data_IF_222653195328
#
_entry.id   IF_222653195328
#
_cell.length_a   1.000
_cell.length_b   1.000
_cell.length_c   1.000
_cell.angle_alpha   90.00
_cell.angle_beta   90.00
_cell.angle_gamma   90.00
#
_symmetry.space_group_name_H-M   'P 1'
#
loop_
_entity.id
_entity.type
_entity.pdbx_description
1 polymer ?
#
# COMPACT_ATOMS: atom_id res chain seq x y z
N UNK A 1 -46.42 57.26 25.65
CA UNK A 1 -45.17 56.60 26.46
C UNK A 1 -45.62 54.87 26.08
N UNK A 2 -44.09 54.12 26.20
CA UNK A 2 -43.97 53.01 25.54
C UNK A 2 -44.53 52.03 26.29
N UNK A 3 -45.12 50.90 25.66
CA UNK A 3 -45.98 49.62 25.61
C UNK A 3 -45.63 48.32 27.09
N UNK A 4 -46.45 47.93 27.31
CA UNK A 4 -46.48 46.51 27.67
C UNK A 4 -47.13 45.20 27.47
N UNK A 5 -46.49 45.08 26.51
CA UNK A 5 -46.65 43.65 25.75
C UNK A 5 -45.94 42.62 26.73
N UNK A 6 -46.71 41.83 27.60
CA UNK A 6 -46.03 40.47 28.09
C UNK A 6 -46.44 39.19 26.92
N UNK A 7 -44.83 39.28 26.36
CA UNK A 7 -44.71 37.88 25.48
C UNK A 7 -44.02 36.76 26.28
N UNK A 8 -45.38 36.01 26.62
CA UNK A 8 -44.52 34.52 26.70
C UNK A 8 -43.75 33.98 25.79
N UNK A 9 -42.27 33.64 26.10
CA UNK A 9 -41.55 33.17 25.25
C UNK A 9 -41.82 31.67 25.24
N UNK A 10 -41.74 31.50 23.74
CA UNK A 10 -41.69 29.76 23.71
C UNK A 10 -40.27 29.65 24.16
N UNK A 11 -40.37 28.63 24.77
CA UNK A 11 -39.73 27.43 25.28
C UNK A 11 -38.96 27.05 24.18
N UNK A 12 -37.41 27.50 24.25
CA UNK A 12 -36.14 26.67 23.37
C UNK A 12 -36.62 24.99 23.01
N UNK A 13 -36.76 25.15 21.74
CA UNK A 13 -36.98 23.33 21.61
C UNK A 13 -35.66 23.09 21.71
N UNK A 14 -35.27 22.08 22.63
CA UNK A 14 -34.39 21.18 22.96
C UNK A 14 -34.62 19.54 21.89
N UNK A 15 -33.93 20.15 20.09
CA UNK A 15 -34.28 19.25 19.20
C UNK A 15 -33.63 17.52 20.35
N UNK A 16 -34.55 17.07 20.86
CA UNK A 16 -34.39 15.44 21.36
C UNK A 16 -34.32 14.97 19.87
N UNK A 17 -32.85 13.77 19.77
CA UNK A 17 -33.03 13.28 18.77
C UNK A 17 -33.96 11.84 18.59
N UNK A 18 -35.25 12.45 18.61
CA UNK A 18 -36.61 11.66 18.68
C UNK A 18 -37.70 11.99 17.30
N UNK A 19 -37.30 12.93 16.50
CA UNK A 19 -37.45 13.39 15.27
C UNK A 19 -37.26 12.91 14.05
N UNK A 20 -36.40 11.98 13.89
CA UNK A 20 -35.99 11.51 12.49
C UNK A 20 -36.88 10.19 12.12
N UNK A 21 -37.84 10.67 11.15
CA UNK A 21 -38.90 9.85 10.95
C UNK A 21 -38.41 8.67 10.15
N UNK A 22 -38.99 7.90 9.74
CA UNK A 22 -38.78 6.06 9.75
C UNK A 22 -37.74 5.98 8.75
N UNK A 23 -37.93 7.15 7.61
CA UNK A 23 -37.27 7.01 6.47
C UNK A 23 -35.48 7.64 7.00
N UNK A 24 -35.87 8.98 7.76
CA UNK A 24 -34.13 9.60 8.64
C UNK A 24 -33.67 8.34 9.10
N UNK A 25 -34.63 7.86 10.35
CA UNK A 25 -33.61 6.60 10.98
C UNK A 25 -32.95 5.13 10.01
N UNK A 26 -33.64 5.07 9.11
CA UNK A 26 -33.18 4.12 8.30
C UNK A 26 -32.02 4.26 7.58
N UNK A 27 -32.11 5.65 6.97
CA UNK A 27 -30.78 6.38 6.25
C UNK A 27 -29.53 6.74 7.27
N UNK A 28 -30.16 6.79 8.33
CA UNK A 28 -28.94 7.05 9.43
C UNK A 28 -28.34 5.53 9.74
N UNK A 29 -29.05 4.78 10.20
CA UNK A 29 -28.89 3.49 10.48
C UNK A 29 -27.70 2.59 8.65
N UNK A 30 -28.49 2.97 7.81
CA UNK A 30 -27.60 2.50 6.34
C UNK A 30 -26.35 3.11 6.46
N UNK A 31 -26.25 4.97 7.01
CA UNK A 31 -25.06 5.40 6.72
C UNK A 31 -24.09 4.98 7.94
N UNK A 32 -24.15 4.88 9.07
CA UNK A 32 -24.02 3.91 10.34
C UNK A 32 -23.25 2.97 9.76
N UNK A 33 -23.76 2.00 9.14
CA UNK A 33 -23.45 0.80 8.83
C UNK A 33 -22.47 0.89 7.36
N UNK A 34 -22.31 1.79 6.62
CA UNK A 34 -21.92 1.77 5.49
C UNK A 34 -20.36 2.16 6.45
N UNK A 35 -20.42 3.69 6.92
CA UNK A 35 -18.98 3.48 7.47
C UNK A 35 -18.37 2.62 8.50
N UNK A 36 -19.38 1.81 9.15
CA UNK A 36 -19.11 0.75 9.93
C UNK A 36 -18.11 -0.45 8.76
N UNK A 37 -19.18 -0.18 7.88
CA UNK A 37 -17.81 -1.43 6.98
C UNK A 37 -17.44 -1.19 6.18
N UNK A 38 -16.95 0.62 6.12
CA UNK A 38 -16.06 0.99 5.29
C UNK A 38 -14.93 1.66 6.07
N UNK A 39 -14.63 1.20 7.41
CA UNK A 39 -13.65 1.23 8.39
C UNK A 39 -12.94 -0.28 9.09
N UNK A 40 -14.23 -1.16 8.65
CA UNK A 40 -13.86 -2.71 8.97
C UNK A 40 -13.43 -3.38 8.27
N UNK A 41 -13.92 -3.30 6.69
CA UNK A 41 -13.09 -3.94 5.45
C UNK A 41 -11.90 -3.45 5.19
N UNK A 42 -10.99 -2.38 5.83
CA UNK A 42 -9.95 -2.56 5.26
C UNK A 42 -9.12 -3.63 7.02
N UNK A 43 -9.36 -2.92 8.30
CA UNK A 43 -8.86 -4.04 9.01
C UNK A 43 -9.18 -5.73 8.69
N UNK A 44 -10.38 -5.90 8.25
CA UNK A 44 -10.60 -7.45 8.29
C UNK A 44 -9.66 -7.84 6.99
N UNK A 45 -9.33 -7.03 5.97
CA UNK A 45 -8.19 -7.22 5.00
C UNK A 45 -6.46 -7.63 5.49
N UNK A 46 -6.09 -6.35 6.16
CA UNK A 46 -4.85 -7.05 7.06
C UNK A 46 -4.79 -7.98 8.51
N UNK A 47 -5.99 -8.52 8.69
CA UNK A 47 -6.22 -9.54 9.35
C UNK A 47 -6.16 -10.62 8.64
N UNK A 48 -7.10 -11.26 7.83
CA UNK A 48 -6.84 -12.06 6.52
C UNK A 48 -5.12 -12.23 5.99
N UNK A 49 -4.85 -11.59 5.76
CA UNK A 49 -3.65 -11.10 5.07
C UNK A 49 -2.25 -11.43 5.77
N UNK A 50 -2.45 -10.89 6.96
CA UNK A 50 -1.55 -11.08 7.83
C UNK A 50 -1.36 -12.38 8.29
N UNK A 51 -2.44 -13.09 8.56
CA UNK A 51 -2.66 -14.47 8.73
C UNK A 51 -1.70 -15.27 7.52
N UNK A 52 -2.49 -15.08 6.21
CA UNK A 52 -2.05 -15.58 5.43
C UNK A 52 -0.08 -15.61 5.40
N UNK A 53 0.14 -14.21 5.21
CA UNK A 53 1.26 -14.10 5.45
C UNK A 53 2.34 -15.22 6.49
N UNK A 54 1.70 -15.03 7.60
CA UNK A 54 2.35 -15.79 8.47
C UNK A 54 2.36 -17.18 8.34
N UNK A 55 1.20 -17.94 8.19
CA UNK A 55 1.06 -19.41 7.48
C UNK A 55 1.64 -19.38 6.25
N UNK A 56 1.98 -18.81 5.15
CA UNK A 56 3.36 -18.90 4.35
C UNK A 56 4.47 -19.15 4.72
N UNK A 57 4.91 -17.97 5.44
CA UNK A 57 6.75 -18.10 5.90
C UNK A 57 6.95 -18.58 6.74
N UNK A 58 5.88 -19.17 8.26
CA UNK A 58 6.67 -19.92 9.30
C UNK A 58 5.91 -21.20 9.33
N UNK A 59 4.89 -21.81 8.45
CA UNK A 59 4.46 -23.03 8.64
C UNK A 59 4.50 -23.79 7.78
N UNK A 60 4.48 -22.94 6.31
CA UNK A 60 3.97 -23.90 4.58
C UNK A 60 5.21 -23.60 4.32
N UNK A 61 6.44 -23.04 4.34
CA UNK A 61 7.85 -22.56 3.81
C UNK A 61 8.72 -23.91 3.95
N UNK A 62 9.25 -24.17 2.93
CA UNK A 62 10.46 -25.18 3.32
C UNK A 62 11.03 -24.79 4.36
N UNK A 63 11.59 -24.03 4.60
CA UNK A 63 12.15 -23.61 5.69
C UNK A 63 11.85 -22.16 6.48
N UNK A 64 11.47 -22.12 7.96
CA UNK A 64 10.51 -20.58 8.10
C UNK A 64 11.55 -19.57 7.83
N UNK A 65 11.02 -18.58 7.26
CA UNK A 65 11.52 -16.97 7.09
C UNK A 65 10.96 -15.88 7.24
N UNK A 66 9.69 -16.35 8.29
CA UNK A 66 8.68 -14.97 9.12
C UNK A 66 9.79 -13.65 9.37
N UNK A 67 9.71 -12.72 9.73
CA UNK A 67 10.60 -11.57 10.04
C UNK A 67 9.92 -10.53 9.96
N UNK A 68 10.13 -9.50 10.37
CA UNK A 68 9.63 -8.19 10.25
C UNK A 68 9.51 -7.06 9.08
N UNK A 69 10.31 -7.78 7.99
CA UNK A 69 10.45 -6.93 6.88
C UNK A 69 9.82 -7.69 6.10
N UNK A 70 9.96 -9.52 6.12
CA UNK A 70 8.98 -10.11 5.25
C UNK A 70 7.54 -9.69 5.69
N UNK A 71 7.15 -9.48 6.56
CA UNK A 71 5.68 -9.14 6.66
C UNK A 71 5.45 -7.81 6.25
N UNK A 72 6.34 -6.74 6.62
CA UNK A 72 5.90 -5.83 5.44
C UNK A 72 5.90 -5.87 3.92
N UNK A 73 6.66 -6.05 3.58
CA UNK A 73 7.01 -6.74 2.54
C UNK A 73 5.67 -7.03 1.71
N UNK A 74 5.13 -8.24 2.60
CA UNK A 74 4.32 -9.47 1.83
C UNK A 74 2.64 -8.48 1.93
N UNK A 75 2.59 -7.48 3.35
CA UNK A 75 1.50 -6.45 3.19
C UNK A 75 1.31 -5.60 2.85
N UNK A 76 2.24 -5.01 2.06
CA UNK A 76 2.51 -4.12 1.64
C UNK A 76 2.14 -4.17 0.19
N UNK A 77 2.55 -5.39 -0.41
CA UNK A 77 2.50 -5.87 -1.74
C UNK A 77 0.66 -6.50 -2.40
N UNK A 78 0.43 -6.98 -1.02
CA UNK A 78 -1.13 -7.47 -1.37
C UNK A 78 -1.98 -6.06 -1.04
N UNK A 79 -1.27 -5.30 -0.54
CA UNK A 79 -2.56 -3.88 -0.25
C UNK A 79 -2.21 -2.96 -1.22
N UNK A 80 -0.98 -2.52 -2.00
CA UNK A 80 -0.62 -2.56 -3.46
C UNK A 80 -1.59 -3.15 -4.39
N UNK A 81 -1.27 -4.24 -4.42
CA UNK A 81 -2.26 -5.36 -5.39
C UNK A 81 -3.71 -4.76 -5.38
N UNK A 82 -4.38 -4.92 -4.48
CA UNK A 82 -5.50 -4.68 -3.54
C UNK A 82 -6.22 -3.29 -4.26
N UNK A 83 -5.64 -2.40 -3.58
CA UNK A 83 -5.47 -1.12 -4.36
C UNK A 83 -5.73 -0.75 -6.17
N UNK A 84 -4.87 -1.44 -6.16
CA UNK A 84 -4.50 -1.33 -8.24
C UNK A 84 -5.58 -2.14 -8.63
N UNK A 85 -6.31 -3.49 -7.68
CA UNK A 85 -7.69 -3.59 -8.24
C UNK A 85 -8.86 -2.55 -8.42
N UNK A 86 -8.56 -1.89 -7.10
CA UNK A 86 -9.80 -1.11 -7.08
C UNK A 86 -9.63 -0.13 -7.77
N UNK A 87 -8.77 0.25 -7.98
CA UNK A 87 -8.68 1.45 -9.08
C UNK A 87 -9.02 1.46 -10.55
N UNK A 88 -8.55 -0.27 -11.15
CA UNK A 88 -8.67 -0.80 -12.24
C UNK A 88 -10.39 -1.06 -12.43
N UNK A 89 -10.99 -1.29 -11.76
CA UNK A 89 -12.73 -1.81 -11.47
C UNK A 89 -13.23 0.00 -11.44
N UNK A 90 -12.85 0.79 -10.86
CA UNK A 90 -13.16 2.11 -10.76
C UNK A 90 -13.21 3.18 -11.60
N UNK A 91 -12.12 2.62 -12.23
CA UNK A 91 -11.68 3.43 -13.89
C UNK A 91 -12.91 2.74 -15.13
N UNK A 92 -12.82 1.44 -14.81
CA UNK A 92 -13.61 0.93 -16.37
C UNK A 92 -14.95 0.67 -15.75
N UNK A 93 -15.42 0.32 -14.66
CA UNK A 93 -16.77 0.17 -14.15
C UNK A 93 -17.54 1.78 -13.74
N UNK A 94 -16.59 2.58 -13.38
CA UNK A 94 -17.04 3.76 -12.67
C UNK A 94 -17.83 3.96 -11.28
N UNK A 95 -17.59 2.94 -10.79
CA UNK A 95 -18.28 2.74 -9.54
C UNK A 95 -17.13 3.25 -8.42
N UNK A 96 -18.24 3.78 -7.31
CA UNK A 96 -17.45 4.98 -6.51
C UNK A 96 -16.27 4.53 -5.86
N UNK A 97 -14.87 4.28 -5.87
CA UNK A 97 -14.18 4.06 -4.90
C UNK A 97 -14.42 3.46 -3.27
N UNK A 98 -15.31 4.25 -2.84
CA UNK A 98 -15.87 4.17 -1.28
C UNK A 98 -16.43 2.74 -1.14
N UNK A 99 -17.27 2.19 -2.49
CA UNK A 99 -17.78 1.51 -2.12
C UNK A 99 -17.57 0.43 -3.03
N UNK A 100 -15.87 0.01 -3.44
CA UNK A 100 -15.23 -1.01 -3.81
C UNK A 100 -14.63 -1.39 -2.72
N UNK A 101 -14.29 -1.12 -1.34
CA UNK A 101 -13.85 -1.35 -0.09
C UNK A 101 -14.81 -2.71 0.24
N UNK A 102 -16.10 -2.61 -0.02
CA UNK A 102 -16.92 -4.31 0.12
C UNK A 102 -15.91 -5.68 -0.62
N UNK A 103 -15.10 -4.97 -1.61
CA UNK A 103 -13.79 -6.55 -2.02
C UNK A 103 -13.14 -6.93 -0.96
N UNK A 104 -12.58 -5.95 0.04
CA UNK A 104 -11.64 -6.28 1.44
C UNK A 104 -12.06 -7.68 1.72
N UNK A 105 -13.59 -7.76 2.08
CA UNK A 105 -14.04 -9.05 2.27
C UNK A 105 -13.74 -10.28 1.18
N UNK A 106 -13.44 -10.03 -0.14
CA UNK A 106 -13.04 -11.06 -0.98
C UNK A 106 -11.87 -11.31 -1.00
N UNK A 107 -11.21 -10.60 0.35
CA UNK A 107 -9.31 -11.25 0.69
C UNK A 107 -9.83 -13.05 1.35
N UNK A 108 -10.59 -13.43 1.88
CA UNK A 108 -10.57 -14.91 2.02
C UNK A 108 -10.43 -15.54 0.48
N UNK A 109 -10.46 -15.34 -0.30
CA UNK A 109 -10.32 -16.41 -1.65
C UNK A 109 -8.75 -16.07 -1.56
N UNK A 110 -7.78 -15.37 -1.11
CA UNK A 110 -6.14 -15.36 -0.91
C UNK A 110 -5.51 -16.35 -0.12
N UNK A 111 -6.91 -16.98 0.27
CA UNK A 111 -6.62 -18.72 1.50
C UNK A 111 -6.73 -19.55 0.25
N UNK A 112 -7.21 -19.57 -1.11
CA UNK A 112 -6.93 -20.76 -1.94
C UNK A 112 -5.85 -21.61 -2.16
N UNK A 113 -4.88 -20.92 -2.62
CA UNK A 113 -3.41 -21.88 -2.68
C UNK A 113 -2.95 -22.43 -0.68
N UNK A 114 -3.23 -21.10 0.13
CA UNK A 114 -2.75 -21.98 1.51
C UNK A 114 -3.23 -23.45 1.73
N UNK A 115 -5.18 -23.73 1.29
CA UNK A 115 -5.92 -24.45 1.75
C UNK A 115 -5.63 -26.12 0.39
N UNK A 116 -5.39 -25.88 -0.55
CA UNK A 116 -4.80 -26.33 -1.80
C UNK A 116 -3.65 -26.93 -1.12
N UNK A 117 -2.25 -26.53 -0.75
CA UNK A 117 -0.92 -26.86 -0.24
C UNK A 117 -1.06 -27.46 1.32
N UNK A 118 -1.63 -26.77 2.12
CA UNK A 118 -2.69 -27.89 3.04
C UNK A 118 -3.25 -29.31 2.71
N UNK A 119 -3.90 -29.27 2.08
CA UNK A 119 -4.42 -30.26 1.91
C UNK A 119 -3.49 -31.76 0.77
N UNK A 120 -2.38 -31.05 0.19
CA UNK A 120 -1.58 -31.32 -0.63
C UNK A 120 -0.29 -32.14 -0.19
N UNK A 121 -0.53 -31.37 1.13
CA UNK A 121 1.08 -31.33 2.00
C UNK A 121 2.67 -30.98 1.41
N UNK A 122 2.08 -29.91 0.35
CA UNK A 122 3.19 -29.36 -0.54
C UNK A 122 3.40 -28.40 0.01
N UNK A 123 4.72 -27.75 0.02
CA UNK A 123 5.49 -26.89 0.80
C UNK A 123 5.19 -25.55 -0.54
N UNK A 124 4.68 -24.35 0.18
CA UNK A 124 4.70 -22.96 -0.16
C UNK A 124 5.89 -22.88 -0.92
N UNK A 125 6.21 -22.30 -2.64
CA UNK A 125 7.24 -21.86 -2.77
C UNK A 125 6.78 -20.67 -3.23
N UNK A 126 6.34 -19.63 -2.64
CA UNK A 126 6.20 -18.19 -3.48
C UNK A 126 7.14 -17.84 -4.36
N UNK A 127 7.86 -17.66 -5.28
CA UNK A 127 8.18 -17.49 -6.35
C UNK A 127 7.60 -16.26 -7.07
N UNK A 128 8.59 -14.95 -7.28
CA UNK A 128 7.70 -14.27 -8.57
C UNK A 128 8.34 -14.57 -10.21
N UNK A 129 7.37 -14.42 -10.70
CA UNK A 129 7.41 -14.33 -12.34
C UNK A 129 9.01 -13.85 -12.72
N UNK A 130 9.88 -15.07 -13.00
CA UNK A 130 11.26 -14.69 -13.15
C UNK A 130 11.74 -15.12 -14.86
N UNK A 131 12.39 -14.72 -15.68
CA UNK A 131 12.78 -15.36 -17.15
C UNK A 131 12.65 -13.91 -17.63
N UNK A 132 12.71 -14.24 -19.28
CA UNK A 132 12.23 -13.73 -20.39
C UNK A 132 11.25 -13.24 -20.31
N UNK A 133 11.20 -11.93 -20.67
CA UNK A 133 9.94 -11.38 -21.59
C UNK A 133 8.69 -12.55 -21.83
N UNK A 134 9.25 -13.48 -22.91
CA UNK A 134 7.98 -14.63 -23.09
C UNK A 134 8.25 -15.57 -22.53
N UNK A 135 8.80 -15.67 -21.53
CA UNK A 135 8.77 -16.92 -20.69
C UNK A 135 7.27 -16.41 -19.63
N UNK A 136 7.53 -15.32 -19.04
CA UNK A 136 6.46 -14.87 -18.08
C UNK A 136 5.63 -14.45 -19.38
N UNK A 137 5.44 -13.87 -20.24
CA UNK A 137 4.34 -13.94 -21.08
C UNK A 137 3.37 -15.12 -20.96
N UNK A 138 4.19 -15.97 -21.68
CA UNK A 138 3.45 -17.84 -21.77
C UNK A 138 2.92 -18.30 -19.94
N UNK A 139 3.57 -17.74 -19.10
CA UNK A 139 3.07 -18.35 -18.15
C UNK A 139 1.93 -17.32 -17.29
N UNK A 140 2.18 -16.32 -17.73
CA UNK A 140 1.19 -15.32 -17.89
C UNK A 140 -0.51 -15.50 -18.20
N UNK A 141 -0.33 -16.36 -19.83
CA UNK A 141 -1.75 -16.62 -20.41
C UNK A 141 -1.95 -18.11 -20.21
N UNK A 142 -1.42 -18.43 -19.00
CA UNK A 142 -1.64 -19.97 -19.02
C UNK A 142 -2.27 -19.87 -17.47
N UNK A 143 -2.83 -18.80 -17.03
CA UNK A 143 -3.00 -18.45 -15.77
C UNK A 143 -2.03 -19.35 -14.36
N UNK A 144 -0.57 -19.14 -15.03
CA UNK A 144 0.92 -19.50 -13.79
C UNK A 144 0.73 -21.34 -13.91
N UNK A 145 -0.06 -22.13 -15.02
CA UNK A 145 -0.58 -23.08 -14.30
C UNK A 145 0.65 -23.81 -15.19
N UNK A 146 1.59 -23.36 -15.73
CA UNK A 146 2.98 -23.90 -16.51
C UNK A 146 3.87 -23.86 -15.95
N UNK A 147 4.06 -22.91 -14.52
CA UNK A 147 4.89 -22.39 -13.32
C UNK A 147 4.56 -23.69 -12.48
N UNK A 148 5.38 -24.54 -12.33
CA UNK A 148 5.15 -25.79 -11.55
C UNK A 148 5.58 -25.44 -10.15
N UNK A 149 6.33 -24.25 -9.62
CA UNK A 149 6.59 -23.48 -8.35
C UNK A 149 5.23 -22.93 -7.73
N UNK A 150 4.09 -22.84 -8.82
CA UNK A 150 2.99 -21.73 -7.93
C UNK A 150 2.05 -22.19 -8.34
N UNK A 151 1.74 -23.36 -8.85
CA UNK A 151 0.42 -23.94 -9.70
C UNK A 151 -0.65 -24.07 -8.84
N UNK A 152 -0.75 -24.19 -7.74
CA UNK A 152 -1.56 -23.48 -6.25
C UNK A 152 -1.85 -22.36 -6.40
N UNK A 153 -1.32 -21.21 -6.96
CA UNK A 153 -1.77 -19.81 -7.48
C UNK A 153 -2.48 -19.84 -8.89
N UNK A 154 -2.74 -20.75 -9.68
CA UNK A 154 -3.84 -20.67 -11.13
C UNK A 154 -5.18 -20.92 -10.13
N UNK A 155 -5.59 -21.49 -9.56
CA UNK A 155 -6.69 -22.15 -9.19
C UNK A 155 -7.13 -20.47 -8.60
N UNK A 156 -6.81 -19.92 -7.49
CA UNK A 156 -6.68 -18.53 -7.47
C UNK A 156 -7.05 -17.43 -8.16
N UNK A 157 -6.64 -17.38 -9.07
CA UNK A 157 -6.58 -16.07 -10.21
C UNK A 157 -7.62 -16.77 -11.11
N UNK A 158 -7.78 -17.80 -11.52
CA UNK A 158 -9.08 -18.18 -11.92
C UNK A 158 -10.59 -17.96 -11.67
N UNK A 159 -10.61 -18.05 -10.20
CA UNK A 159 -11.75 -17.30 -9.17
C UNK A 159 -11.64 -16.23 -9.01
N UNK A 160 -10.67 -15.25 -9.16
CA UNK A 160 -10.47 -14.22 -9.16
C UNK A 160 -11.04 -13.52 -10.31
N UNK A 161 -10.66 -14.08 -11.28
CA UNK A 161 -10.82 -13.08 -12.97
C UNK A 161 -12.19 -13.95 -13.12
N UNK A 162 -12.55 -15.14 -12.79
CA UNK A 162 -14.27 -15.34 -12.88
C UNK A 162 -15.10 -14.20 -11.86
N UNK A 163 -14.66 -14.24 -10.68
CA UNK A 163 -15.54 -13.22 -9.77
C UNK A 163 -15.76 -11.93 -10.16
N UNK A 164 -14.44 -11.83 -10.34
CA UNK A 164 -14.37 -10.24 -10.81
C UNK A 164 -15.18 -9.75 -12.20
N UNK A 165 -15.49 -10.86 -13.13
CA UNK A 165 -15.62 -10.48 -14.52
C UNK A 165 -17.23 -10.66 -14.40
N UNK A 166 -17.91 -12.45 -13.40
CA UNK A 166 -18.93 -11.86 -12.40
C UNK A 166 -19.76 -10.74 -12.10
N UNK A 167 -18.91 -10.19 -11.26
CA UNK A 167 -19.51 -8.91 -10.72
C UNK A 167 -19.51 -7.80 -11.34
N UNK A 168 -18.37 -7.18 -12.05
CA UNK A 168 -18.61 -6.46 -13.16
C UNK A 168 -19.85 -6.49 -14.08
N UNK A 169 -20.23 -7.49 -14.53
CA UNK A 169 -21.52 -7.82 -15.13
C UNK A 169 -22.76 -7.59 -14.69
N UNK A 170 -22.74 -8.05 -12.98
CA UNK A 170 -23.71 -7.66 -12.39
C UNK A 170 -23.87 -6.24 -12.41
N UNK A 171 -22.65 -5.65 -11.85
CA UNK A 171 -22.91 -3.68 -11.77
C UNK A 171 -23.12 -3.24 -12.98
N UNK A 172 -22.37 -3.11 -14.31
CA UNK A 172 -22.46 -2.99 -15.36
C UNK A 172 -23.16 -3.30 -16.42
N UNK A 173 -23.97 -4.44 -16.63
CA UNK A 173 -24.91 -5.27 -17.30
C UNK A 173 -24.66 -5.25 -18.76
N UNK A 174 -23.20 -5.00 -18.83
CA UNK A 174 -22.47 -4.95 -20.04
C UNK A 174 -21.38 -6.31 -20.33
N UNK A 175 -21.52 -7.17 -21.18
CA UNK A 175 -20.35 -7.86 -21.27
C UNK A 175 -19.07 -7.83 -21.55
N UNK A 176 -18.93 -6.89 -22.06
CA UNK A 176 -17.82 -6.14 -23.26
C UNK A 176 -16.84 -5.25 -21.85
N UNK A 177 -17.65 -4.80 -21.20
CA UNK A 177 -17.28 -4.09 -20.28
C UNK A 177 -16.96 -4.95 -18.38
N UNK A 178 -17.60 -6.11 -18.38
CA UNK A 178 -17.19 -7.39 -17.61
C UNK A 178 -16.13 -7.62 -17.93
N UNK A 179 -15.73 -8.13 -18.97
CA UNK A 179 -14.74 -8.93 -19.55
C UNK A 179 -13.47 -8.28 -19.70
N UNK A 180 -13.60 -6.97 -20.33
CA UNK A 180 -12.49 -5.69 -19.82
C UNK A 180 -11.96 -5.68 -18.76
N UNK A 181 -12.68 -5.53 -17.62
CA UNK A 181 -12.25 -5.19 -16.21
C UNK A 181 -12.09 -6.76 -15.46
N UNK A 182 -12.31 -8.08 -16.04
CA UNK A 182 -11.80 -9.18 -15.90
C UNK A 182 -10.19 -9.53 -16.11
N UNK A 183 -10.40 -8.97 -17.10
CA UNK A 183 -8.93 -9.12 -17.89
C UNK A 183 -7.57 -7.86 -17.44
N UNK A 184 -8.32 -6.65 -17.40
CA UNK A 184 -7.55 -5.42 -17.08
C UNK A 184 -7.02 -5.75 -15.87
N UNK A 185 -8.28 -6.42 -14.49
CA UNK A 185 -7.07 -6.92 -12.94
C UNK A 185 -6.54 -7.76 -13.00
N UNK A 186 -6.78 -9.34 -13.96
CA UNK A 186 -5.88 -10.05 -14.00
C UNK A 186 -4.53 -9.69 -14.63
N UNK A 187 -4.58 -8.86 -16.05
CA UNK A 187 -3.44 -7.96 -15.95
C UNK A 187 -2.18 -7.27 -14.79
N UNK A 188 -3.34 -6.62 -14.02
CA UNK A 188 -2.46 -6.25 -13.17
C UNK A 188 -1.99 -7.11 -12.20
N UNK A 189 -2.98 -8.33 -11.34
CA UNK A 189 -2.39 -9.30 -10.95
C UNK A 189 -1.01 -9.68 -11.28
N UNK A 190 -0.93 -9.97 -12.75
CA UNK A 190 0.33 -10.28 -13.32
C UNK A 190 1.21 -9.38 -13.58
N UNK A 191 0.99 -8.38 -13.28
CA UNK A 191 2.37 -6.89 -13.35
C UNK A 191 2.51 -7.42 -11.81
N UNK A 192 2.06 -7.49 -10.99
CA UNK A 192 2.39 -7.54 -9.05
C UNK A 192 3.12 -8.79 -8.96
N UNK A 193 3.19 -9.96 -9.91
CA UNK A 193 3.69 -11.35 -9.92
C UNK A 193 5.50 -11.24 -10.38
N UNK A 194 5.20 -9.75 -11.14
CA UNK A 194 6.81 -9.95 -11.96
C UNK A 194 8.14 -9.36 -10.79
N UNK A 195 8.82 -10.05 -10.97
CA UNK A 195 10.15 -9.79 -10.12
C UNK A 195 10.82 -8.32 -10.81
N UNK A 196 10.56 -7.27 -10.53
CA UNK A 196 10.45 -5.91 -11.31
C UNK A 196 12.06 -5.68 -10.85
N UNK A 197 11.97 -5.61 -9.19
CA UNK A 197 13.06 -5.34 -8.72
C UNK A 197 14.01 -6.38 -7.66
N UNK A 198 14.96 -6.18 -8.04
CA UNK A 198 16.39 -6.80 -6.93
C UNK A 198 17.47 -6.24 -7.04
N UNK A 199 18.65 -6.92 -6.15
CA UNK A 199 19.33 -6.19 -5.08
C UNK A 199 20.60 -6.58 -6.08
N UNK A 200 21.71 -6.20 -6.54
CA UNK A 200 22.81 -6.49 -8.16
C UNK A 200 23.45 -7.72 -6.85
N UNK A 201 24.02 -8.07 -7.09
CA UNK A 201 23.56 -8.70 -8.53
C UNK A 201 22.70 -9.64 -8.83
N UNK A 202 21.77 -9.03 -9.08
CA UNK A 202 20.30 -10.47 -9.13
C UNK A 202 19.92 -10.53 -10.83
N UNK A 203 20.19 -11.99 -11.17
CA UNK A 203 20.27 -12.12 -12.93
C UNK A 203 18.60 -11.49 -13.17
N UNK A 204 17.84 -11.90 -12.37
CA UNK A 204 16.38 -12.41 -12.89
C UNK A 204 15.35 -11.45 -12.48
N UNK A 205 15.92 -10.07 -12.15
CA UNK A 205 15.33 -8.90 -11.58
C UNK A 205 15.00 -8.09 -13.29
N UNK A 206 13.89 -7.40 -13.46
CA UNK A 206 13.79 -6.65 -14.57
C UNK A 206 14.94 -5.36 -13.82
N UNK A 207 14.98 -4.95 -12.75
CA UNK A 207 16.24 -3.82 -12.72
C UNK A 207 16.70 -4.01 -11.39
N UNK A 208 17.91 -4.32 -11.03
CA UNK A 208 19.20 -4.30 -10.66
C UNK A 208 19.42 -3.03 -9.94
N UNK A 209 19.20 -2.53 -8.62
CA UNK A 209 19.84 -1.94 -7.39
C UNK A 209 20.99 -2.22 -6.96
N UNK A 210 21.84 -1.36 -6.97
CA UNK A 210 22.91 -1.37 -6.28
C UNK A 210 22.66 -0.79 -4.56
N UNK A 211 22.47 -1.27 -3.68
CA UNK A 211 22.23 -0.89 -2.30
C UNK A 211 22.64 -1.72 -1.22
N UNK A 212 22.73 -1.24 -0.07
CA UNK A 212 23.28 -1.78 1.09
C UNK A 212 22.25 -2.40 2.07
N UNK A 213 20.78 -2.57 1.30
CA UNK A 213 19.71 -2.94 2.12
C UNK A 213 19.50 -4.35 1.60
N UNK A 214 19.09 -5.30 2.92
CA UNK A 214 19.33 -6.76 2.37
C UNK A 214 17.89 -6.96 1.68
N UNK A 215 17.94 -7.91 0.87
CA UNK A 215 16.80 -7.91 -0.24
C UNK A 215 15.43 -7.72 0.13
N UNK A 216 14.33 -8.68 1.23
CA UNK A 216 13.66 -8.04 1.55
C UNK A 216 13.24 -7.04 2.35
N UNK A 217 14.33 -5.94 2.99
CA UNK A 217 14.03 -4.74 3.34
C UNK A 217 14.27 -3.67 1.74
N UNK A 218 14.87 -3.99 1.02
CA UNK A 218 14.97 -3.09 -0.17
C UNK A 218 13.55 -3.11 -1.29
N UNK A 219 12.83 -4.73 -0.80
CA UNK A 219 11.53 -4.62 -1.54
C UNK A 219 10.48 -4.22 -0.95
N UNK A 220 10.22 -4.47 0.42
CA UNK A 220 9.80 -3.56 1.44
C UNK A 220 9.56 -2.08 1.20
N UNK A 221 11.01 -1.19 1.14
CA UNK A 221 10.94 -0.05 0.48
C UNK A 221 10.23 0.10 -0.41
N UNK A 222 10.69 -0.50 -2.07
CA UNK A 222 10.18 -0.41 -2.72
C UNK A 222 8.40 -0.06 -2.69
N UNK A 223 8.38 -1.40 -2.10
CA UNK A 223 6.89 -1.44 -2.59
C UNK A 223 5.93 -0.30 -1.53
N UNK A 224 6.56 0.23 -0.39
CA UNK A 224 6.05 1.14 0.25
C UNK A 224 5.95 2.37 -0.52
N UNK A 225 6.93 2.76 -1.43
CA UNK A 225 7.03 3.69 -2.51
C UNK A 225 5.45 3.66 -3.31
N UNK A 226 5.51 2.55 -4.09
CA UNK A 226 3.89 2.19 -4.48
C UNK A 226 2.99 1.78 -4.37
N UNK A 227 2.91 1.67 -3.20
CA UNK A 227 2.09 1.54 -1.91
C UNK A 227 1.59 2.78 -1.42
N UNK A 228 2.05 3.87 -1.19
CA UNK A 228 1.97 5.34 -0.69
C UNK A 228 1.50 6.18 -1.61
N UNK A 229 2.01 6.21 -3.12
CA UNK A 229 1.43 6.64 -4.26
C UNK A 229 -0.20 6.21 -4.55
N UNK A 230 -0.05 4.73 -4.53
CA UNK A 230 -1.35 4.20 -4.80
C UNK A 230 -2.76 4.92 -3.86
N UNK A 231 -1.91 4.93 -2.50
CA UNK A 231 -2.97 5.48 -1.84
C UNK A 231 -3.87 6.73 -1.80
N UNK A 232 -2.49 7.58 -2.32
CA UNK A 232 -2.42 9.04 -2.31
C UNK A 232 -3.85 9.26 -3.71
N UNK A 233 -3.77 8.59 -5.00
CA UNK A 233 -4.56 8.19 -5.70
C UNK A 233 -5.72 7.50 -5.63
N UNK A 234 -5.75 6.90 -4.81
CA UNK A 234 -7.38 6.44 -4.68
C UNK A 234 -7.74 7.12 -3.50
N UNK A 235 -7.24 7.98 -2.75
CA UNK A 235 -8.06 8.97 -1.60
C UNK A 235 -8.58 10.15 -2.71
N UNK A 236 -7.28 10.54 -3.76
CA UNK A 236 -7.86 11.65 -4.55
C UNK A 236 -9.00 11.11 -5.56
N UNK A 237 -9.04 10.20 -6.73
CA UNK A 237 -10.28 9.60 -6.76
C UNK A 237 -11.33 9.06 -5.93
N UNK A 238 -11.23 9.17 -4.63
CA UNK A 238 -12.53 8.80 -3.75
C UNK A 238 -13.07 10.20 -3.84
N UNK A 239 -12.40 11.33 -4.15
CA UNK A 239 -12.90 12.57 -3.89
C UNK A 239 -12.66 13.24 -2.16
N UNK A 240 -11.51 12.74 -1.49
CA UNK A 240 -11.67 12.98 -0.18
C UNK A 240 -10.67 14.20 0.15
N UNK A 241 -9.98 14.72 -1.34
CA UNK A 241 -9.49 16.09 -0.71
C UNK A 241 -10.44 17.25 -1.55
N UNK A 242 -11.63 17.09 -0.35
CA UNK A 242 -12.71 18.47 -0.64
C UNK A 242 -11.73 19.42 -1.24
N UNK A 243 -12.75 19.84 -2.62
CA UNK A 243 -12.47 20.81 -3.68
C UNK A 243 -10.92 21.88 -3.63
N UNK A 244 -10.08 20.93 -3.29
CA UNK A 244 -9.06 22.11 -3.06
C UNK A 244 -7.73 21.95 -3.54
N UNK A 245 -7.84 20.93 -5.27
CA UNK A 245 -6.48 20.42 -5.76
C UNK A 245 -5.32 21.45 -6.04
N UNK A 246 -5.49 23.11 -5.98
CA UNK A 246 -4.54 24.02 -5.98
C UNK A 246 -3.49 24.11 -4.76
N UNK A 247 -4.07 23.63 -3.56
CA UNK A 247 -3.23 23.44 -2.08
C UNK A 247 -2.91 22.09 -1.58
N UNK A 248 -3.60 21.22 -2.25
CA UNK A 248 -2.92 19.71 -2.55
C UNK A 248 -1.59 19.67 -3.01
N UNK A 249 -2.09 20.53 -4.54
CA UNK A 249 -0.44 20.30 -5.29
C UNK A 249 0.65 20.83 -4.69
N UNK A 250 0.32 22.55 -4.12
CA UNK A 250 1.48 23.04 -3.02
C UNK A 250 1.76 22.11 -2.33
N UNK A 251 0.85 21.37 -1.52
CA UNK A 251 1.46 20.29 -0.44
C UNK A 251 2.57 19.63 -0.73
N UNK A 252 2.13 18.84 -2.03
CA UNK A 252 2.74 17.80 -2.52
C UNK A 252 4.07 18.41 -2.78
N UNK A 253 3.91 19.56 -3.46
CA UNK A 253 5.45 20.42 -4.39
C UNK A 253 6.07 21.01 -2.66
N UNK A 254 5.69 21.12 -1.87
CA UNK A 254 6.06 21.42 -0.36
C UNK A 254 6.83 19.67 -0.16
N UNK A 255 6.20 19.20 0.34
CA UNK A 255 7.02 17.56 0.64
C UNK A 255 8.29 16.87 -0.35
N UNK A 256 7.92 17.66 -2.07
CA UNK A 256 8.76 17.19 -3.05
C UNK A 256 10.23 18.32 -2.92
N UNK A 257 9.87 19.27 -2.16
CA UNK A 257 11.51 19.86 -1.92
C UNK A 257 11.84 19.52 -1.18
N UNK A 258 10.72 19.23 0.51
CA UNK A 258 11.61 18.35 1.30
C UNK A 258 12.32 17.36 1.37
N UNK A 259 11.72 16.52 0.60
CA UNK A 259 12.48 15.57 0.23
C UNK A 259 13.58 15.55 -0.39
N UNK A 260 14.08 16.31 -1.15
CA UNK A 260 15.39 16.65 -2.19
C UNK A 260 15.98 17.15 -1.27
N UNK A 261 15.82 18.41 -0.41
CA UNK A 261 16.71 18.62 0.61
C UNK A 261 17.10 17.57 1.78
N UNK A 262 15.98 16.99 1.84
CA UNK A 262 16.78 15.88 3.05
C UNK A 262 17.72 15.03 2.68
N UNK A 263 17.25 14.46 0.97
CA UNK A 263 18.11 13.70 0.55
C UNK A 263 19.22 14.79 0.34
N UNK A 264 19.58 15.39 0.27
CA UNK A 264 20.87 16.29 -0.24
C UNK A 264 21.86 16.24 1.22
N UNK A 265 20.78 16.20 2.51
CA UNK A 265 21.38 16.40 3.32
C UNK A 265 22.66 15.07 3.88
N UNK A 266 21.42 13.70 3.72
CA UNK A 266 22.07 12.43 3.77
C UNK A 266 23.30 12.47 2.83
N UNK A 267 23.13 12.74 1.61
CA UNK A 267 24.06 13.06 0.79
C UNK A 267 25.78 13.89 1.31
N UNK A 268 25.25 15.23 1.78
CA UNK A 268 26.56 15.71 2.11
C UNK A 268 26.93 15.17 3.34
N UNK A 269 26.20 15.09 4.22
CA UNK A 269 26.63 14.36 5.76
C UNK A 269 27.34 13.07 5.90
N UNK A 270 27.24 11.94 4.41
CA UNK A 270 27.85 10.47 3.97
C UNK A 270 27.18 10.02 4.56
N UNK A 271 26.01 10.22 4.84
CA UNK A 271 24.93 9.26 5.94
C UNK A 271 24.97 8.05 5.35
N UNK A 272 24.35 8.04 4.43
CA UNK A 272 24.31 6.85 2.71
C UNK A 272 25.33 7.38 1.67
N UNK A 273 26.19 6.31 1.35
CA UNK A 273 27.04 6.80 -0.25
C UNK A 273 25.97 6.35 -1.70
N UNK A 274 25.24 5.44 -1.17
CA UNK A 274 24.13 4.65 -2.39
C UNK A 274 23.33 5.87 -2.90
N UNK A 275 22.97 5.71 -4.42
CA UNK A 275 21.99 6.60 -4.91
C UNK A 275 20.36 6.39 -4.14
N UNK A 276 20.30 5.43 -4.52
CA UNK A 276 19.23 4.70 -4.18
C UNK A 276 18.66 4.66 -2.88
N UNK A 277 19.45 4.89 -1.43
CA UNK A 277 19.25 4.58 -0.26
C UNK A 277 19.06 5.56 0.63
N UNK A 278 20.22 7.30 -0.50
CA UNK A 278 19.98 8.20 -0.24
C UNK A 278 18.14 8.96 -0.65
N UNK A 279 17.96 8.59 -1.72
CA UNK A 279 16.91 8.96 -1.96
C UNK A 279 15.43 8.41 -1.28
N UNK A 280 15.57 6.75 -1.25
CA UNK A 280 14.65 6.45 -0.18
C UNK A 280 14.55 7.00 1.12
N UNK A 281 15.23 7.40 1.81
CA UNK A 281 15.75 7.94 2.89
C UNK A 281 14.48 9.13 3.15
N UNK A 282 14.30 9.91 2.23
CA UNK A 282 13.84 11.27 2.66
C UNK A 282 12.08 11.02 2.41
N UNK A 283 11.62 9.63 2.40
CA UNK A 283 10.00 9.59 2.61
C UNK A 283 9.12 10.04 3.74
N UNK A 284 9.62 9.99 4.59
CA UNK A 284 9.10 10.16 5.79
C UNK A 284 8.95 11.67 5.92
N UNK A 285 9.99 12.24 5.70
CA UNK A 285 10.60 13.49 5.57
C UNK A 285 8.98 14.61 4.21
N UNK A 286 9.23 13.63 3.71
CA UNK A 286 8.24 14.24 2.50
C UNK A 286 6.39 14.04 3.19
N UNK A 287 6.01 13.04 3.64
CA UNK A 287 4.69 12.90 4.22
C UNK A 287 4.65 13.86 5.34
N UNK A 288 5.77 14.09 5.88
CA UNK A 288 5.35 15.59 6.83
C UNK A 288 4.85 16.28 6.17
N UNK A 289 6.06 16.92 5.78
CA UNK A 289 5.86 18.09 5.15
C UNK A 289 4.45 18.00 4.19
N UNK A 290 4.31 17.24 3.49
CA UNK A 290 2.48 17.62 3.31
C UNK A 290 1.56 17.43 4.26
N UNK A 291 1.82 16.67 5.49
CA UNK A 291 0.62 16.89 6.25
C UNK A 291 0.59 18.24 6.88
N UNK A 292 1.63 18.63 6.87
CA UNK A 292 2.15 20.17 7.79
C UNK A 292 2.06 21.40 7.36
N UNK A 293 1.99 21.09 5.80
CA UNK A 293 1.71 22.52 4.55
C UNK A 293 0.15 22.33 4.51
N UNK A 294 -0.20 20.84 4.47
CA UNK A 294 -1.97 20.86 4.28
C UNK A 294 -2.72 21.68 5.62
N UNK A 295 -2.27 21.20 6.82
CA UNK A 295 -2.22 21.40 8.35
C UNK A 295 -2.50 23.44 8.01
N UNK A 296 -1.29 23.84 8.01
CA UNK A 296 -1.35 24.70 8.11
C UNK A 296 -1.68 26.14 6.64
N UNK A 297 -2.02 25.60 5.33
CA UNK A 297 -2.84 26.18 4.75
C UNK A 297 -4.20 26.81 4.73
N UNK A 298 -4.80 26.11 6.03
CA UNK A 298 -6.02 26.00 6.46
C UNK A 298 -6.97 24.94 5.69
N UNK A 299 -6.12 24.52 5.28
CA UNK A 299 -6.84 22.82 4.74
C UNK A 299 -7.72 22.14 5.10
N UNK A 300 -7.19 22.36 6.91
CA UNK A 300 -7.87 21.81 7.90
C UNK A 300 -9.64 21.69 7.67
N UNK A 301 -10.07 22.93 7.59
CA UNK A 301 -11.34 23.08 7.12
C UNK A 301 -11.92 22.63 5.83
N UNK A 302 -11.14 22.06 5.18
CA UNK A 302 -11.62 21.83 3.17
C UNK A 302 -10.85 20.27 3.53
N UNK A 303 -10.49 19.77 4.36
CA UNK A 303 -9.90 18.24 4.26
C UNK A 303 -10.99 17.10 4.71
N UNK A 304 -11.36 16.14 4.30
CA UNK A 304 -11.87 14.98 4.41
C UNK A 304 -11.23 14.70 6.09
N UNK A 305 -11.69 14.32 7.13
CA UNK A 305 -11.04 14.01 8.46
C UNK A 305 -10.37 12.44 7.97
N UNK A 306 -11.09 11.72 7.38
CA UNK A 306 -10.60 10.47 6.63
C UNK A 306 -9.32 10.70 5.99
N UNK A 307 -9.20 11.85 4.57
CA UNK A 307 -7.92 11.92 4.13
C UNK A 307 -6.73 12.01 5.20
N UNK A 308 -7.16 12.69 5.92
CA UNK A 308 -6.15 13.16 6.97
C UNK A 308 -6.01 12.05 7.74
N UNK A 309 -6.63 11.26 8.09
CA UNK A 309 -6.51 9.82 8.85
C UNK A 309 -5.51 8.83 8.34
N UNK A 310 -6.08 8.72 6.80
CA UNK A 310 -5.54 8.28 5.91
C UNK A 310 -3.69 8.57 6.08
N UNK A 311 -3.50 9.99 5.76
CA UNK A 311 -2.26 10.33 5.12
C UNK A 311 -1.08 10.25 6.86
N UNK A 312 -2.08 10.49 8.40
CA UNK A 312 -1.57 10.29 9.02
C UNK A 312 -1.10 8.57 9.48
N UNK A 313 -1.66 7.88 9.04
CA UNK A 313 -1.66 6.51 8.91
C UNK A 313 -0.23 5.91 7.68
N UNK A 314 -0.39 6.68 7.44
CA UNK A 314 0.53 6.51 6.04
C UNK A 314 2.06 7.27 6.33
N UNK A 315 2.03 7.89 7.30
CA UNK A 315 3.42 8.65 7.90
C UNK A 315 3.80 7.41 9.03
N UNK A 316 2.90 6.86 9.53
CA UNK A 316 3.47 5.69 10.43
C UNK A 316 3.51 4.25 9.76
N UNK A 317 3.17 4.23 8.97
CA UNK A 317 3.35 2.94 8.21
C UNK A 317 5.20 3.07 7.40
N UNK A 318 5.17 4.28 6.97
CA UNK A 318 6.35 4.81 6.42
C UNK A 318 7.36 5.30 7.31
N UNK A 319 7.21 5.42 8.58
CA UNK A 319 7.65 5.24 9.93
C UNK A 319 8.54 4.21 10.45
N UNK A 320 7.58 2.78 10.50
CA UNK A 320 7.69 1.86 10.50
C UNK A 320 8.29 1.14 9.80
N UNK A 321 8.50 1.14 8.24
CA UNK A 321 9.79 0.68 7.54
C UNK A 321 10.52 1.58 7.39
N UNK A 322 10.83 2.16 7.38
CA UNK A 322 11.84 3.52 7.33
C UNK A 322 12.62 3.48 8.26
N UNK A 323 12.18 3.49 9.52
CA UNK A 323 12.71 3.53 10.88
C UNK A 323 14.14 3.13 11.32
N UNK A 324 13.23 1.73 11.16
CA UNK A 324 14.64 0.93 11.46
C UNK A 324 16.06 0.69 10.60
N UNK A 325 15.94 1.13 9.45
CA UNK A 325 16.72 1.58 8.58
C UNK A 325 17.64 2.79 8.75
N UNK A 326 17.02 3.55 9.12
CA UNK A 326 17.91 5.16 9.89
C UNK A 326 18.19 4.51 10.83
N UNK A 327 17.81 3.71 11.91
CA UNK A 327 18.49 3.75 13.22
C UNK A 327 19.48 2.52 12.77
N UNK A 328 19.56 1.48 12.26
CA UNK A 328 20.85 1.01 11.78
C UNK A 328 21.83 1.28 10.94
N UNK A 329 21.51 2.35 9.82
CA UNK A 329 22.38 2.93 9.31
C UNK A 329 23.75 3.59 10.11
N UNK A 330 22.82 3.95 11.49
CA UNK A 330 23.74 4.62 12.61
C UNK A 330 24.54 3.92 13.07
N UNK A 331 24.19 2.41 13.51
CA UNK A 331 25.22 1.41 13.88
C UNK A 331 26.27 1.10 12.41
N UNK A 332 25.58 0.99 11.14
CA UNK A 332 26.52 0.28 10.15
C UNK A 332 28.07 1.72 10.02
N UNK A 333 27.23 2.74 10.38
CA UNK A 333 28.30 3.75 9.96
C UNK A 333 29.71 3.80 11.05
N UNK A 334 29.04 3.22 12.51
CA UNK A 334 30.23 3.01 12.91
C UNK A 334 31.16 1.76 12.92
N UNK A 335 30.59 0.48 12.11
CA UNK A 335 31.42 -0.37 12.00
C UNK A 335 32.04 0.21 10.37
N UNK A 336 31.08 0.38 9.30
CA UNK A 336 31.74 0.93 8.12
C UNK A 336 33.13 2.28 8.69
N UNK A 337 33.04 3.21 9.58
CA UNK A 337 34.09 4.21 9.68
C UNK A 337 35.22 3.42 10.40
N UNK A 338 35.12 2.17 11.28
CA UNK A 338 35.89 1.56 11.38
C UNK A 338 36.38 0.50 10.74
N UNK A 339 35.77 0.13 9.59
CA UNK A 339 36.65 -0.76 8.21
C UNK A 339 36.93 -0.01 7.78
N UNK A 340 37.10 1.12 7.66
CA UNK A 340 37.86 2.42 6.64
C UNK A 340 38.79 3.05 7.26
N UNK A 341 38.57 3.12 8.97
CA UNK A 341 39.84 3.52 9.55
C UNK A 341 41.04 2.41 9.55
N UNK A 342 40.32 0.84 9.50
CA UNK A 342 41.77 0.09 9.72
C UNK A 342 41.70 -0.47 8.34
N UNK A 343 41.48 0.01 7.45
CA UNK A 343 42.18 0.22 5.70
C UNK A 343 43.70 1.22 5.79
N UNK A 344 42.67 2.20 6.39
CA UNK A 344 43.79 2.98 6.51
C UNK A 344 45.00 3.10 6.96
N UNK A 345 45.06 2.57 8.51
CA UNK A 345 46.12 2.00 8.99
C UNK A 345 47.00 0.99 8.70
N UNK A 346 46.05 -0.03 7.74
CA UNK A 346 46.92 -1.07 7.07
C UNK A 346 47.84 -0.25 6.09
N UNK A 347 46.85 0.23 5.38
CA UNK A 347 47.45 1.49 4.11
C UNK A 347 48.81 2.04 4.62
N UNK A 348 49.08 2.61 5.76
CA UNK A 348 49.46 3.43 6.46
C UNK A 348 51.03 2.49 7.22
N UNK A 349 50.47 0.99 7.13
CA UNK A 349 51.75 0.08 7.75
C UNK A 349 52.49 -0.87 6.52
N UNK A 350 51.59 -0.47 5.53
CA UNK A 350 52.16 -1.36 3.93
C UNK A 350 52.14 -0.54 3.03
N UNK A 351 53.33 0.36 2.70
CA UNK A 351 52.87 1.19 1.84
C UNK A 351 52.92 0.80 0.20
N UNK A 352 54.23 -0.25 0.26
CA UNK A 352 54.82 -0.41 -0.67
C UNK A 352 54.00 -2.24 -1.03
N UNK A 353 52.78 -2.35 -1.46
CA UNK A 353 52.28 -3.99 -1.91
C UNK A 353 51.51 -3.83 -3.15
#
# INVERSE_FOLDING_TARGET
MTPHNNGTAPASGRKTAEGLSIIGRFNAWRLKNLIAVNVFAPVFFLMVVGARIYIETELLAPSPYFSYYTLCHHMLWFAGTFLSLMLVIHFIIKTPIKDLFILCYGSVLVFIPVLYLLLTGQKVALTYLRGGFWEILKHALTFVWTWEADRALSIELVFIFVGITGLAWLVAKRPGKALLTGVASYSVLMLWAVHWVGKTPHKYAVFSINTWMVSNCLIAVVLLHVFSFLVVITIWRAGLFQNAKKAWTAAFMAGAAAWIAFSLIMKITQWFVLPFDIAASGLIVFTDVVILTALYKGLKNNISRLALAVLIGLFFVQAAVMGPLLIRAEEGLITHGELQNKAKRLEAVLPDA
#
